data_IF_563171390617
#
_entry.id   IF_563171390617
#
_cell.length_a   1.000
_cell.length_b   1.000
_cell.length_c   1.000
_cell.angle_alpha   90.00
_cell.angle_beta   90.00
_cell.angle_gamma   90.00
#
_symmetry.space_group_name_H-M   'P 1'
#
loop_
_entity.id
_entity.type
_entity.pdbx_description
1 polymer ?
#
# COMPACT_ATOMS: atom_id res chain seq x y z
N UNK A 1 -24.29 16.04 9.36
CA UNK A 1 -23.92 17.01 10.01
C UNK A 1 -22.31 17.37 8.85
N UNK A 2 -22.47 19.05 8.42
CA UNK A 2 -21.39 19.09 7.66
C UNK A 2 -20.53 20.04 8.57
N UNK A 3 -18.75 19.04 8.71
CA UNK A 3 -17.69 19.82 9.22
C UNK A 3 -17.02 20.56 8.75
N UNK A 4 -16.99 22.29 9.17
CA UNK A 4 -15.74 22.92 8.34
C UNK A 4 -14.29 22.98 9.06
N UNK A 5 -13.71 22.19 8.22
CA UNK A 5 -12.01 22.18 9.06
C UNK A 5 -11.23 22.78 7.92
N UNK A 6 -10.39 24.12 8.35
CA UNK A 6 -9.28 24.72 8.07
C UNK A 6 -8.27 24.40 8.30
N UNK A 7 -7.31 24.28 6.96
CA UNK A 7 -5.94 23.53 7.69
C UNK A 7 -4.70 24.17 6.97
N UNK A 8 -4.28 25.43 7.04
CA UNK A 8 -2.94 26.24 6.40
C UNK A 8 -3.75 27.42 5.61
N UNK A 9 -4.98 27.71 6.11
CA UNK A 9 -6.16 28.80 5.99
C UNK A 9 -6.70 28.34 4.21
N UNK A 10 -6.65 27.06 3.92
CA UNK A 10 -7.74 26.17 3.34
C UNK A 10 -8.38 25.55 4.03
N UNK A 11 -9.82 25.36 3.30
CA UNK A 11 -11.00 24.88 3.72
C UNK A 11 -11.12 23.50 2.83
N UNK A 12 -11.24 21.92 3.80
CA UNK A 12 -10.60 21.09 3.73
C UNK A 12 -12.23 20.47 3.17
N UNK A 13 -11.96 19.64 1.75
CA UNK A 13 -13.56 19.36 0.97
C UNK A 13 -13.79 17.58 1.90
N UNK A 14 -15.05 18.05 2.42
CA UNK A 14 -16.27 17.17 2.90
C UNK A 14 -16.31 15.65 1.82
N UNK A 15 -15.24 14.86 1.63
CA UNK A 15 -15.64 13.87 0.38
C UNK A 15 -16.34 12.37 1.00
N UNK A 16 -17.22 11.70 0.01
CA UNK A 16 -17.81 10.54 0.69
C UNK A 16 -16.65 9.58 0.69
N UNK A 17 -15.91 9.42 -0.50
CA UNK A 17 -14.98 8.55 -0.14
C UNK A 17 -13.42 8.90 -0.63
N UNK A 18 -11.94 8.55 -0.01
CA UNK A 18 -11.27 9.30 0.00
C UNK A 18 -10.10 7.97 -0.42
N UNK A 19 -9.13 8.09 -1.87
CA UNK A 19 -7.74 6.89 -1.16
C UNK A 19 -6.91 7.21 -0.67
N UNK A 20 -6.44 6.39 0.63
CA UNK A 20 -5.37 6.92 1.49
C UNK A 20 -4.71 5.78 1.69
N UNK A 21 -3.53 5.72 0.84
CA UNK A 21 -2.11 4.90 1.00
C UNK A 21 -2.72 3.33 0.29
N UNK A 22 -3.31 3.52 -0.97
CA UNK A 22 -4.07 2.52 -1.82
C UNK A 22 -5.23 1.99 -1.42
N UNK A 23 -5.48 2.19 0.16
CA UNK A 23 -6.79 2.05 0.39
C UNK A 23 -8.07 2.95 0.16
N UNK A 24 -9.12 2.75 -0.04
CA UNK A 24 -10.59 3.40 -0.46
C UNK A 24 -11.16 3.33 0.92
N UNK A 25 -11.02 4.69 2.03
CA UNK A 25 -11.59 5.11 3.15
C UNK A 25 -13.03 5.40 2.32
N UNK A 26 -14.27 5.28 3.71
CA UNK A 26 -15.54 5.87 3.07
C UNK A 26 -15.95 6.52 4.27
N UNK A 27 -16.72 7.85 3.88
CA UNK A 27 -17.18 8.69 5.44
C UNK A 27 -17.48 7.66 6.58
N UNK A 28 -18.03 6.93 6.13
CA UNK A 28 -18.72 5.52 7.59
C UNK A 28 -17.03 4.83 8.14
N UNK A 29 -16.16 4.99 7.61
CA UNK A 29 -15.27 4.12 7.76
C UNK A 29 -15.03 2.97 7.56
N UNK A 30 -16.41 2.60 6.74
CA UNK A 30 -16.55 0.83 5.96
C UNK A 30 -16.18 0.47 4.96
N UNK A 31 -15.43 -1.04 4.94
CA UNK A 31 -14.77 -1.26 4.05
C UNK A 31 -14.91 -1.81 2.65
N UNK A 32 -16.14 -2.12 2.56
CA UNK A 32 -17.30 -2.79 1.90
C UNK A 32 -16.78 -2.46 0.57
N UNK A 33 -16.79 -0.79 -0.12
CA UNK A 33 -16.15 -0.14 -1.35
C UNK A 33 -14.78 -1.09 -1.37
N UNK A 34 -14.31 -0.77 -0.29
CA UNK A 34 -12.73 -1.17 -0.56
C UNK A 34 -12.48 -3.07 -0.68
N UNK A 35 -13.10 -3.33 -0.39
CA UNK A 35 -12.76 -4.64 -0.59
C UNK A 35 -13.49 -5.43 -1.93
N UNK A 36 -14.95 -4.95 -2.21
CA UNK A 36 -15.05 -4.89 -3.68
C UNK A 36 -14.06 -4.60 -4.72
N UNK A 37 -12.98 -3.16 -4.73
CA UNK A 37 -12.68 -2.72 -5.81
C UNK A 37 -11.41 -3.75 -5.60
N UNK A 38 -10.69 -4.24 -4.80
CA UNK A 38 -9.51 -5.28 -4.26
C UNK A 38 -10.17 -6.96 -4.49
N UNK A 39 -11.57 -7.15 -4.35
CA UNK A 39 -12.12 -8.27 -5.20
C UNK A 39 -11.89 -8.49 -6.47
N UNK A 40 -12.33 -6.86 -7.45
CA UNK A 40 -11.93 -7.26 -8.46
C UNK A 40 -10.65 -7.15 -9.56
N UNK A 41 -10.04 -6.42 -8.25
CA UNK A 41 -8.61 -6.31 -8.51
C UNK A 41 -7.85 -7.69 -8.66
N UNK A 42 -8.23 -8.36 -7.58
CA UNK A 42 -7.52 -10.13 -7.36
C UNK A 42 -8.20 -11.02 -8.34
N UNK A 43 -9.52 -10.70 -9.04
CA UNK A 43 -10.43 -11.32 -9.80
C UNK A 43 -9.91 -11.06 -11.19
N UNK A 44 -9.34 -9.89 -11.91
CA UNK A 44 -8.36 -9.78 -12.54
C UNK A 44 -7.31 -10.25 -13.06
N UNK A 45 -6.35 -10.00 -11.74
CA UNK A 45 -4.84 -10.94 -11.81
C UNK A 45 -4.71 -12.27 -11.68
N UNK A 46 -6.43 -12.56 -10.92
CA UNK A 46 -6.05 -14.55 -11.01
C UNK A 46 -6.68 -14.93 -12.48
N UNK A 47 -7.78 -14.09 -13.46
CA UNK A 47 -7.89 -14.15 -14.24
C UNK A 47 -6.75 -14.60 -15.98
N UNK A 48 -5.58 -13.13 -15.35
CA UNK A 48 -5.02 -13.24 -16.07
C UNK A 48 -3.43 -14.56 -15.82
N UNK A 49 -3.54 -15.18 -14.34
CA UNK A 49 -2.60 -15.89 -14.45
C UNK A 49 -3.31 -17.37 -14.64
N UNK A 50 -4.82 -17.02 -14.60
CA UNK A 50 -5.42 -18.44 -15.57
C UNK A 50 -5.25 -18.51 -16.76
N UNK A 51 -5.14 -17.25 -17.62
CA UNK A 51 -4.96 -17.44 -18.85
C UNK A 51 -3.28 -17.98 -19.77
N UNK A 52 -2.40 -17.36 -18.33
CA UNK A 52 -1.16 -17.52 -19.30
C UNK A 52 -0.12 -18.52 -18.11
N UNK A 53 -1.47 -19.56 -17.31
CA UNK A 53 -0.82 -20.33 -16.58
C UNK A 53 -0.51 -21.82 -17.22
N UNK A 54 -0.34 -21.97 -18.23
CA UNK A 54 0.22 -22.79 -19.48
C UNK A 54 1.12 -22.46 -19.88
N UNK A 55 1.79 -21.27 -19.63
CA UNK A 55 3.23 -20.81 -20.48
C UNK A 55 3.98 -21.06 -19.16
N UNK A 56 4.09 -21.02 -17.36
CA UNK A 56 4.60 -21.10 -16.83
C UNK A 56 4.98 -21.95 -16.14
N UNK A 57 6.06 -22.24 -15.57
CA UNK A 57 6.35 -23.10 -14.40
C UNK A 57 5.65 -22.81 -13.27
N UNK A 58 5.75 -24.55 -12.57
CA UNK A 58 5.40 -23.78 -11.27
C UNK A 58 5.47 -23.06 -10.18
N UNK A 59 7.05 -22.90 -10.29
CA UNK A 59 7.70 -21.51 -9.53
C UNK A 59 7.07 -20.59 -9.99
N UNK A 60 7.51 -19.99 -11.33
CA UNK A 60 6.66 -18.66 -12.05
C UNK A 60 5.45 -18.34 -11.83
N UNK A 61 4.64 -19.55 -11.93
CA UNK A 61 3.26 -19.34 -10.94
C UNK A 61 2.94 -18.78 -9.51
N UNK A 62 3.67 -19.80 -8.70
CA UNK A 62 3.90 -19.05 -7.10
C UNK A 62 4.31 -17.40 -6.93
N UNK A 63 5.03 -17.49 -7.68
CA UNK A 63 5.97 -15.98 -7.49
C UNK A 63 4.95 -14.63 -8.25
N UNK A 64 4.29 -15.23 -9.23
CA UNK A 64 3.49 -14.65 -9.91
C UNK A 64 1.81 -14.27 -8.52
N UNK A 65 2.04 -15.23 -8.36
CA UNK A 65 0.60 -15.22 -6.90
C UNK A 65 1.40 -14.52 -6.15
N UNK A 66 2.09 -14.85 -5.57
CA UNK A 66 2.85 -13.95 -3.93
C UNK A 66 2.92 -12.56 -4.14
N UNK A 67 3.37 -11.85 -5.73
CA UNK A 67 3.72 -10.65 -5.71
C UNK A 67 2.39 -9.79 -6.10
N UNK A 68 1.42 -10.36 -7.21
CA UNK A 68 0.55 -9.83 -7.77
C UNK A 68 -0.44 -10.21 -7.00
N UNK A 69 -0.76 -10.90 -5.99
CA UNK A 69 -2.52 -11.14 -5.43
C UNK A 69 -1.87 -11.24 -4.07
N UNK A 70 -1.13 -11.88 -3.27
CA UNK A 70 -1.12 -12.36 -2.08
C UNK A 70 -0.59 -11.10 -1.30
N UNK A 71 0.34 -10.48 -2.05
CA UNK A 71 0.82 -8.61 -1.36
C UNK A 71 -0.37 -8.04 -1.45
N UNK A 72 -1.21 -7.92 -2.13
CA UNK A 72 -2.52 -7.04 -1.86
C UNK A 72 -2.92 -7.59 -0.93
N UNK A 73 -3.78 -8.65 -0.91
CA UNK A 73 -4.34 -8.98 0.55
C UNK A 73 -3.27 -9.14 1.95
N UNK A 74 -1.34 -9.28 2.27
CA UNK A 74 -1.57 -9.04 3.19
C UNK A 74 -1.25 -8.06 3.50
N UNK A 75 -1.16 -6.47 2.58
CA UNK A 75 -1.29 -5.20 2.92
C UNK A 75 -2.61 -4.83 3.79
N UNK A 76 -3.76 -5.28 3.01
CA UNK A 76 -4.95 -5.07 3.68
C UNK A 76 -5.12 -5.67 4.95
N UNK A 77 -4.91 -7.07 4.99
CA UNK A 77 -4.78 -7.77 6.78
C UNK A 77 -3.92 -7.19 6.94
N UNK A 78 -2.79 -6.14 7.35
CA UNK A 78 -2.18 -5.60 7.94
C UNK A 78 -2.73 -4.63 8.66
N UNK A 79 -3.48 -3.94 7.75
CA UNK A 79 -4.46 -2.74 7.98
C UNK A 79 -5.51 -3.19 8.86
N UNK A 80 -6.17 -4.23 8.68
CA UNK A 80 -7.83 -4.47 9.20
C UNK A 80 -7.60 -5.41 10.42
N UNK A 81 -6.36 -6.73 10.25
CA UNK A 81 -6.18 -7.17 11.32
C UNK A 81 -5.66 -6.62 12.64
N UNK A 82 -6.64 -6.07 13.47
CA UNK A 82 -5.87 -5.99 14.77
C UNK A 82 -5.84 -6.79 15.60
N UNK A 83 -4.31 -6.86 16.28
CA UNK A 83 -3.97 -8.64 16.74
C UNK A 83 -5.44 -9.54 17.55
N UNK A 84 -5.08 -10.66 17.29
CA UNK A 84 -6.05 -11.82 16.89
C UNK A 84 -5.15 -12.72 16.36
N UNK A 85 -4.17 -12.93 16.43
CA UNK A 85 -3.36 -14.15 15.64
C UNK A 85 -2.45 -14.20 16.78
N UNK A 86 -2.47 -14.77 18.10
CA UNK A 86 -2.05 -15.95 18.25
C UNK A 86 -2.56 -17.26 17.80
N UNK A 87 -1.28 -17.45 17.21
CA UNK A 87 -1.27 -19.46 16.75
C UNK A 87 -2.39 -19.41 15.11
N UNK A 88 -1.47 -20.51 14.58
CA UNK A 88 -1.92 -20.41 13.42
C UNK A 88 -1.42 -19.94 11.96
N UNK A 89 -0.16 -19.69 11.60
CA UNK A 89 -0.11 -18.92 10.13
C UNK A 89 1.38 -20.30 9.96
N UNK A 90 2.18 -20.79 9.34
CA UNK A 90 3.13 -21.82 9.30
C UNK A 90 3.86 -20.56 7.93
N UNK A 91 5.61 -20.45 8.02
CA UNK A 91 6.14 -19.42 7.69
C UNK A 91 5.99 -18.94 6.44
N UNK A 92 5.62 -17.86 6.17
CA UNK A 92 5.80 -16.75 5.42
C UNK A 92 6.19 -15.75 5.71
N UNK A 93 7.57 -15.78 5.81
CA UNK A 93 8.31 -14.34 6.22
C UNK A 93 8.06 -13.11 5.71
N UNK A 94 7.15 -12.57 6.34
CA UNK A 94 6.53 -11.18 7.00
C UNK A 94 8.12 -10.46 7.17
N UNK A 95 8.72 -9.98 6.73
CA UNK A 95 9.75 -8.85 7.21
C UNK A 95 9.17 -8.09 8.43
N UNK A 96 10.07 -7.93 9.22
CA UNK A 96 9.44 -7.44 10.70
C UNK A 96 8.60 -6.00 10.37
N UNK A 97 7.44 -6.18 10.92
CA UNK A 97 6.66 -5.04 10.85
C UNK A 97 7.36 -3.70 11.16
N UNK A 98 7.33 -2.63 10.21
CA UNK A 98 8.19 -1.43 10.05
C UNK A 98 8.70 -1.23 11.63
N UNK A 99 9.95 -1.13 12.00
CA UNK A 99 10.24 -1.23 13.24
C UNK A 99 10.66 -0.05 13.78
N UNK A 100 9.95 1.06 14.56
CA UNK A 100 9.84 1.98 14.94
C UNK A 100 10.79 3.14 14.08
N UNK A 101 10.28 3.65 13.49
CA UNK A 101 11.40 4.74 12.06
C UNK A 101 12.35 5.17 12.71
N UNK A 102 13.68 4.69 13.65
CA UNK A 102 14.81 5.81 14.04
C UNK A 102 14.78 6.66 13.38
N UNK A 103 14.48 7.92 13.26
CA UNK A 103 15.30 8.89 12.38
C UNK A 103 16.02 10.26 13.16
N UNK A 104 17.31 10.05 12.77
CA UNK A 104 18.38 10.87 12.95
C UNK A 104 18.72 12.05 12.15
N UNK A 105 18.39 13.17 12.64
CA UNK A 105 18.71 14.56 12.01
C UNK A 105 20.25 14.82 10.82
N UNK A 106 20.86 14.28 11.42
CA UNK A 106 21.86 14.11 10.25
C UNK A 106 22.53 13.08 9.38
N UNK A 107 21.66 12.01 9.68
CA UNK A 107 21.43 11.02 8.76
C UNK A 107 20.58 11.21 7.43
N UNK A 108 19.24 11.81 8.03
CA UNK A 108 18.89 12.79 6.88
C UNK A 108 19.53 13.48 5.92
N UNK A 109 20.19 14.34 6.64
CA UNK A 109 20.95 15.62 5.92
C UNK A 109 21.84 15.19 5.03
N UNK A 110 22.77 14.09 5.61
CA UNK A 110 23.40 12.86 4.25
C UNK A 110 22.67 12.68 3.58
N UNK A 111 21.70 11.81 3.27
CA UNK A 111 20.51 11.43 2.83
C UNK A 111 20.01 12.22 1.44
N UNK A 112 19.48 13.71 2.21
CA UNK A 112 19.42 14.46 0.77
C UNK A 112 20.56 15.28 0.07
N UNK A 113 21.59 15.34 1.37
CA UNK A 113 22.61 15.64 0.12
C UNK A 113 23.44 14.76 -1.28
N UNK A 114 22.85 13.62 -0.93
CA UNK A 114 23.24 12.51 -1.79
C UNK A 114 22.44 12.06 -3.18
N UNK A 115 20.77 12.74 -2.85
CA UNK A 115 20.07 12.15 -3.67
C UNK A 115 20.54 13.34 -4.85
N UNK A 116 20.48 12.26 -5.95
CA UNK A 116 19.72 12.86 -7.26
C UNK A 116 18.73 13.62 -8.00
N UNK A 117 18.72 15.03 -7.72
CA UNK A 117 17.30 15.98 -8.32
C UNK A 117 16.93 15.28 -9.58
N UNK A 118 18.04 14.51 -10.30
CA UNK A 118 17.86 14.36 -11.81
C UNK A 118 16.88 12.88 -11.96
N UNK A 119 16.48 12.09 -10.70
CA UNK A 119 16.33 10.76 -10.49
C UNK A 119 15.26 10.25 -11.24
N UNK A 120 14.78 9.60 -12.00
CA UNK A 120 12.87 9.52 -12.21
C UNK A 120 12.34 9.23 -10.69
N UNK A 121 11.31 10.09 -11.01
CA UNK A 121 10.20 10.25 -9.45
C UNK A 121 9.99 8.88 -9.29
N UNK A 122 9.65 8.37 -7.96
CA UNK A 122 9.42 6.85 -7.87
C UNK A 122 7.68 6.74 -7.76
N UNK A 123 7.37 5.61 -6.93
CA UNK A 123 5.67 5.53 -7.37
C UNK A 123 4.90 6.67 -6.29
N UNK A 124 5.78 6.83 -5.90
CA UNK A 124 5.02 8.19 -4.99
C UNK A 124 4.76 9.35 -5.32
N UNK A 125 5.22 9.73 -6.97
CA UNK A 125 5.09 10.80 -7.94
C UNK A 125 5.62 12.29 -7.08
N UNK A 126 6.51 12.01 -5.94
CA UNK A 126 7.17 12.69 -5.53
C UNK A 126 8.44 13.12 -6.32
N UNK A 127 8.74 14.72 -7.12
CA UNK A 127 10.22 14.38 -8.07
C UNK A 127 11.56 14.56 -6.63
N UNK A 128 12.24 14.08 -6.78
CA UNK A 128 13.64 13.93 -6.07
C UNK A 128 14.44 15.62 -5.57
N UNK A 129 13.89 16.98 -6.75
CA UNK A 129 14.23 18.12 -6.27
C UNK A 129 13.50 18.73 -5.08
N UNK A 130 12.02 18.38 -5.01
CA UNK A 130 11.57 19.03 -3.92
C UNK A 130 11.79 18.57 -2.59
N UNK A 131 12.77 17.51 -2.60
CA UNK A 131 13.15 17.02 -1.05
C UNK A 131 14.81 17.50 -0.96
N UNK A 132 15.49 18.20 -1.88
CA UNK A 132 16.55 19.14 -1.54
C UNK A 132 15.94 20.47 -1.06
#
# INVERSE_FOLDING_TARGET
>A
RSLSVILDGNMLAQVKQAKVLGLTLDEFLIWTKHIDNLCSTINSRLALLRRIKHFLTKDCALRFYNSCINSSLIYFASVFATDNLSDQSEELSTDPLISEVIVSELEIETLLKTLDSNKATGPDEIPARLLK
#
